data_IF_543846215434
#
_entry.id   IF_543846215434
#
_cell.length_a   1.000
_cell.length_b   1.000
_cell.length_c   1.000
_cell.angle_alpha   90.00
_cell.angle_beta   90.00
_cell.angle_gamma   90.00
#
_symmetry.space_group_name_H-M   'P 1'
#
loop_
_entity.id
_entity.type
_entity.pdbx_description
1 polymer ?
#
# COMPACT_ATOMS: atom_id res chain seq x y z
N UNK A 1 7.39 10.77 -14.13
CA UNK A 1 7.69 9.98 -13.29
C UNK A 1 8.59 8.63 -13.69
N UNK A 2 10.13 8.82 -13.27
CA UNK A 2 10.57 7.40 -13.80
C UNK A 2 10.34 6.59 -13.00
N UNK A 3 10.53 5.13 -13.63
CA UNK A 3 9.89 3.96 -13.24
C UNK A 3 11.38 3.61 -12.49
N UNK A 4 11.38 2.94 -11.21
CA UNK A 4 11.90 2.49 -10.49
C UNK A 4 11.89 0.54 -10.77
N UNK A 5 12.76 0.45 -12.04
CA UNK A 5 12.99 -1.07 -12.15
C UNK A 5 13.75 -1.59 -11.27
N UNK A 6 14.37 -1.28 -9.99
CA UNK A 6 15.46 -2.40 -9.22
C UNK A 6 14.43 -2.25 -8.06
N UNK A 7 13.13 -1.65 -8.04
CA UNK A 7 12.87 -1.51 -6.54
C UNK A 7 11.44 -1.80 -6.93
N UNK A 8 11.33 -2.08 -7.91
CA UNK A 8 9.72 -3.18 -8.17
C UNK A 8 9.51 -4.36 -7.79
N UNK A 9 7.97 -4.76 -6.99
CA UNK A 9 7.53 -5.98 -5.84
C UNK A 9 8.97 -6.26 -4.77
N UNK A 10 9.88 -4.88 -4.32
CA UNK A 10 10.30 -5.82 -3.36
C UNK A 10 9.66 -5.13 -2.21
N UNK A 11 9.54 -5.95 -0.97
CA UNK A 11 9.01 -5.45 -0.12
C UNK A 11 10.68 -4.75 0.87
N UNK A 12 10.07 -3.53 1.69
CA UNK A 12 11.39 -3.02 2.24
C UNK A 12 10.71 -2.73 3.46
N UNK A 13 11.45 -3.06 4.53
CA UNK A 13 11.40 -3.29 5.70
C UNK A 13 11.63 -1.97 6.67
N UNK A 14 10.68 -0.87 6.90
CA UNK A 14 10.91 0.42 7.40
C UNK A 14 11.60 0.37 9.03
N UNK A 15 10.81 -0.90 9.33
CA UNK A 15 11.58 -1.42 11.19
C UNK A 15 11.52 -2.54 11.40
N UNK A 16 12.79 -3.11 11.75
CA UNK A 16 12.82 -4.43 12.19
C UNK A 16 12.17 -4.85 14.01
N UNK A 17 11.91 -3.76 14.69
CA UNK A 17 11.38 -3.69 15.93
C UNK A 17 10.23 -5.12 15.77
N UNK A 18 10.53 -5.47 16.72
CA UNK A 18 9.17 -6.69 17.00
C UNK A 18 7.52 -6.51 17.14
N UNK A 19 7.73 -4.92 17.41
CA UNK A 19 6.32 -4.36 17.42
C UNK A 19 5.60 -3.85 16.15
N UNK A 20 6.76 -3.56 15.04
CA UNK A 20 6.20 -3.63 13.40
C UNK A 20 6.36 -4.97 12.75
N UNK A 21 6.62 -6.08 13.09
CA UNK A 21 6.60 -7.19 12.21
C UNK A 21 5.18 -7.38 12.08
N UNK A 22 4.04 -7.60 12.57
CA UNK A 22 2.61 -7.29 11.91
C UNK A 22 2.39 -6.15 10.83
N UNK A 23 2.78 -5.30 10.95
CA UNK A 23 3.02 -4.14 10.15
C UNK A 23 3.62 -4.72 8.62
N UNK A 24 4.73 -5.67 8.99
CA UNK A 24 5.48 -5.85 7.71
C UNK A 24 5.19 -7.17 6.81
N UNK A 25 4.71 -8.02 8.17
CA UNK A 25 3.38 -9.15 7.71
C UNK A 25 2.54 -9.02 6.53
N UNK A 26 1.42 -7.56 7.40
CA UNK A 26 0.49 -6.79 6.36
C UNK A 26 1.10 -6.51 4.87
N UNK A 27 2.19 -5.68 5.05
CA UNK A 27 2.95 -5.47 3.92
C UNK A 27 3.17 -6.12 2.97
N UNK A 28 3.54 -7.43 3.15
CA UNK A 28 4.32 -8.46 2.78
C UNK A 28 2.60 -9.03 1.79
N UNK A 29 1.60 -9.18 2.68
CA UNK A 29 0.48 -9.59 2.09
C UNK A 29 -0.42 -9.26 1.32
N UNK A 30 -0.89 -7.86 0.98
CA UNK A 30 -1.16 -7.46 0.39
C UNK A 30 -0.23 -7.19 -0.83
N UNK A 31 0.98 -7.11 -1.20
CA UNK A 31 1.92 -7.23 -1.98
C UNK A 31 1.34 -8.61 -3.09
N UNK A 32 1.72 -9.69 -2.16
CA UNK A 32 1.59 -11.29 -2.68
C UNK A 32 0.05 -11.11 -3.53
N UNK A 33 -1.17 -10.43 -2.51
CA UNK A 33 -2.32 -10.08 -2.87
C UNK A 33 -2.26 -9.48 -4.73
N UNK A 34 -1.80 -8.23 -4.78
CA UNK A 34 -1.95 -7.65 -5.89
C UNK A 34 -1.26 -8.66 -7.09
N UNK A 35 -0.08 -9.05 -6.54
CA UNK A 35 0.20 -9.67 -7.62
C UNK A 35 -0.18 -10.80 -7.86
N UNK A 36 -0.62 -11.73 -6.94
CA UNK A 36 -1.66 -12.72 -7.36
C UNK A 36 -2.98 -13.02 -8.19
N UNK A 37 -3.44 -11.34 -8.37
CA UNK A 37 -4.62 -10.90 -9.04
C UNK A 37 -4.15 -10.51 -10.63
N UNK A 38 -2.73 -9.80 -10.54
CA UNK A 38 -2.40 -9.24 -11.98
C UNK A 38 -1.56 -10.53 -12.31
N UNK A 39 -2.41 -11.09 -13.56
CA UNK A 39 -1.51 -12.26 -14.06
C UNK A 39 -0.16 -11.76 -15.20
N UNK A 40 -0.50 -10.47 -15.81
CA UNK A 40 0.60 -9.40 -16.24
C UNK A 40 0.86 -8.42 -15.65
N UNK A 41 2.27 -9.01 -15.50
CA UNK A 41 2.95 -7.74 -14.54
C UNK A 41 3.53 -6.73 -15.22
N UNK A 42 3.24 -6.51 -16.37
CA UNK A 42 3.65 -5.46 -17.86
C UNK A 42 2.61 -4.18 -17.19
N UNK A 43 1.44 -4.72 -16.89
CA UNK A 43 0.52 -3.76 -16.46
C UNK A 43 0.78 -3.18 -15.42
N UNK A 44 1.38 -3.48 -14.04
CA UNK A 44 0.72 -3.16 -12.91
C UNK A 44 2.82 -2.51 -11.88
N UNK A 45 2.80 -2.05 -11.26
CA UNK A 45 3.55 -1.34 -10.09
C UNK A 45 3.12 -1.46 -9.57
N UNK A 46 4.40 -2.31 -8.19
CA UNK A 46 4.15 -2.20 -7.29
C UNK A 46 5.13 -1.80 -6.45
N UNK A 47 5.35 -0.88 -5.79
CA UNK A 47 6.62 -0.74 -5.14
C UNK A 47 6.30 -0.47 -3.20
N UNK A 48 6.98 -0.39 -2.07
CA UNK A 48 6.71 -0.32 -0.97
C UNK A 48 8.05 0.51 -0.66
N UNK A 49 7.74 1.81 0.39
CA UNK A 49 8.47 2.63 1.09
C UNK A 49 8.72 3.38 0.20
N UNK A 50 7.79 3.94 -1.10
CA UNK A 50 8.12 4.42 -2.22
C UNK A 50 7.98 6.03 -2.04
N UNK A 51 9.23 7.04 -2.34
CA UNK A 51 9.23 8.13 -2.07
C UNK A 51 7.95 9.17 -3.36
N UNK A 52 7.29 9.07 -2.73
CA UNK A 52 6.32 10.49 -3.22
C UNK A 52 6.89 11.88 -2.80
N UNK A 53 6.65 12.76 -3.68
CA UNK A 53 7.01 14.49 -3.37
C UNK A 53 6.00 14.41 -2.51
N UNK A 54 6.97 15.00 -0.76
CA UNK A 54 6.19 14.52 -0.12
C UNK A 54 5.07 13.58 1.17
N UNK A 55 5.30 12.78 0.26
CA UNK A 55 4.69 11.33 0.99
C UNK A 55 5.53 10.07 0.46
N UNK A 56 5.63 9.09 1.33
CA UNK A 56 5.57 7.74 1.30
C UNK A 56 4.51 6.73 1.90
N UNK A 57 3.57 6.06 0.81
CA UNK A 57 3.21 5.34 1.42
C UNK A 57 3.95 3.82 1.74
N UNK A 58 3.53 3.18 2.59
CA UNK A 58 3.97 1.88 2.73
C UNK A 58 4.02 1.12 1.41
N UNK A 59 2.89 1.29 0.51
CA UNK A 59 2.80 0.07 -0.74
C UNK A 59 2.16 1.07 -1.70
N UNK A 60 2.68 1.30 -2.33
CA UNK A 60 2.52 2.70 -3.75
C UNK A 60 2.25 1.27 -5.10
N UNK A 61 0.89 1.09 -5.20
CA UNK A 61 0.51 0.68 -6.69
C UNK A 61 -0.21 0.97 -7.65
N UNK A 62 0.64 0.93 -8.91
CA UNK A 62 0.23 1.63 -10.40
C UNK A 62 -0.39 0.86 -10.99
N UNK A 63 -1.44 1.27 -11.73
CA UNK A 63 -2.15 -0.05 -12.60
C UNK A 63 -2.18 1.09 -14.24
N UNK A 64 -0.74 1.00 -14.92
CA UNK A 64 -1.07 1.39 -16.33
C UNK A 64 -2.13 1.23 -16.94
N UNK A 65 -2.93 0.28 -16.88
CA UNK A 65 -4.10 0.25 -17.86
C UNK A 65 -5.10 0.81 -17.52
N UNK A 66 -5.62 1.03 -16.46
CA UNK A 66 -6.36 1.99 -16.26
C UNK A 66 -6.21 3.43 -15.32
N UNK A 67 -4.83 3.62 -15.44
CA UNK A 67 -4.20 4.95 -15.25
C UNK A 67 -4.73 5.22 -13.50
N UNK A 68 -4.84 3.89 -12.72
CA UNK A 68 -4.74 3.95 -11.23
C UNK A 68 -3.89 3.85 -10.79
N UNK A 69 -3.74 4.82 -9.29
CA UNK A 69 -2.83 4.45 -8.43
C UNK A 69 -3.17 4.34 -7.31
N UNK A 70 -3.08 3.88 -6.60
CA UNK A 70 -3.86 3.00 -4.88
C UNK A 70 -2.65 2.93 -4.14
N UNK A 71 -2.64 4.06 -2.62
CA UNK A 71 -1.67 4.15 -1.94
C UNK A 71 -2.10 3.52 -0.53
N UNK A 72 -1.09 2.41 -0.06
CA UNK A 72 -1.56 1.77 1.09
C UNK A 72 -1.02 2.44 2.08
N UNK A 73 -1.83 2.54 3.59
CA UNK A 73 -1.07 3.19 4.48
C UNK A 73 -1.38 2.24 6.07
N UNK A 74 -0.48 1.57 6.33
CA UNK A 74 -0.72 0.79 7.32
C UNK A 74 -0.62 0.94 8.76
N UNK A 75 -1.53 1.84 9.47
CA UNK A 75 -1.11 1.88 10.96
C UNK A 75 -1.72 0.81 11.71
N UNK A 76 -0.81 1.31 13.33
CA UNK A 76 -1.50 0.61 14.12
C UNK A 76 -2.83 1.06 14.55
N UNK A 77 -3.37 2.15 14.75
CA UNK A 77 -4.52 2.72 14.84
C UNK A 77 -4.67 4.02 13.95
N UNK A 78 -5.59 4.88 13.71
CA UNK A 78 -6.00 5.77 13.10
C UNK A 78 -6.61 6.77 14.07
N UNK A 79 -6.80 8.16 14.33
CA UNK A 79 -7.51 8.87 14.73
C UNK A 79 -8.23 9.65 13.58
N UNK A 80 -9.64 9.86 13.73
CA UNK A 80 -10.28 11.16 12.96
C UNK A 80 -9.47 12.04 12.08
N UNK A 81 -8.56 12.50 13.20
CA UNK A 81 -7.87 13.75 12.60
C UNK A 81 -6.65 13.16 11.62
N UNK A 82 -6.51 12.18 12.04
CA UNK A 82 -5.32 11.67 11.24
C UNK A 82 -5.85 11.37 9.86
N UNK A 83 -6.98 10.50 9.83
CA UNK A 83 -7.69 10.07 8.42
C UNK A 83 -7.84 11.10 7.62
N UNK A 84 -8.45 12.39 8.53
CA UNK A 84 -8.86 13.60 7.87
C UNK A 84 -8.07 14.10 6.77
N UNK A 85 -6.65 14.10 7.58
CA UNK A 85 -5.73 15.31 7.09
C UNK A 85 -4.95 14.50 6.05
N UNK A 86 -4.80 12.60 6.06
CA UNK A 86 -4.14 11.73 4.73
C UNK A 86 -5.01 11.24 3.57
N UNK A 87 -6.47 12.05 4.39
CA UNK A 87 -7.59 11.94 2.70
C UNK A 87 -7.58 13.67 1.98
N UNK A 88 -7.23 14.45 2.65
CA UNK A 88 -6.19 15.62 2.61
C UNK A 88 -5.39 16.05 1.49
N UNK A 89 -4.26 15.19 2.18
CA UNK A 89 -3.32 14.86 1.68
C UNK A 89 -3.36 14.54 0.45
N UNK A 90 -3.60 13.26 0.19
CA UNK A 90 -3.81 12.20 -0.80
C UNK A 90 -4.60 12.99 -2.36
N UNK A 91 -5.98 13.63 -1.72
CA UNK A 91 -7.05 14.09 -2.67
C UNK A 91 -5.96 15.28 -3.56
N UNK A 92 -5.53 16.07 -2.39
CA UNK A 92 -4.47 17.20 -3.59
C UNK A 92 -3.20 16.55 -4.54
N UNK A 93 -2.96 15.69 -4.08
CA UNK A 93 -1.34 14.85 -5.18
C UNK A 93 -2.00 14.47 -6.45
N UNK A 94 -1.24 15.30 -7.17
CA UNK A 94 -1.12 14.81 -8.48
C UNK A 94 -0.56 14.16 -9.34
N UNK A 95 -1.01 12.41 -9.52
CA UNK A 95 -0.20 12.15 -10.55
C UNK A 95 -0.38 12.67 -12.12
N UNK A 96 0.45 12.96 -12.68
CA UNK A 96 -0.04 13.43 -14.29
C UNK A 96 -0.23 12.13 -15.11
N UNK A 97 -1.98 12.09 -15.43
CA UNK A 97 -2.55 11.32 -16.52
C UNK A 97 -2.91 9.42 -15.65
N UNK A 98 -2.91 9.88 -14.04
CA UNK A 98 -3.33 9.00 -13.18
C UNK A 98 -4.22 9.25 -11.91
N UNK A 99 -5.75 8.84 -11.62
CA UNK A 99 -5.85 9.11 -10.50
C UNK A 99 -5.32 8.46 -9.34
N UNK A 100 -5.50 8.94 -8.15
CA UNK A 100 -4.66 8.76 -6.91
C UNK A 100 -5.89 8.46 -6.07
N UNK A 101 -5.47 7.03 -4.96
CA UNK A 101 -6.32 6.49 -4.01
C UNK A 101 -5.71 6.34 -3.19
N UNK A 102 -6.45 6.19 -1.96
CA UNK A 102 -5.57 5.47 -0.51
C UNK A 102 -6.23 4.79 0.27
N UNK A 103 -5.68 3.84 0.31
CA UNK A 103 -6.31 2.76 1.71
C UNK A 103 -5.91 2.72 2.95
N UNK A 104 -6.56 3.06 3.92
CA UNK A 104 -5.85 3.03 5.34
C UNK A 104 -6.39 1.23 6.18
N UNK A 105 -5.40 0.88 6.31
CA UNK A 105 -5.12 -0.29 6.63
C UNK A 105 -4.67 -0.38 8.71
N UNK A 106 -5.75 -0.89 8.94
CA UNK A 106 -5.76 -0.71 10.90
C UNK A 106 -4.95 -1.92 11.50
N UNK A 107 -4.20 -2.39 12.05
CA UNK A 107 -3.66 -3.41 12.49
C UNK A 107 -4.41 -3.79 13.57
N UNK A 108 -5.04 -3.04 14.66
CA UNK A 108 -5.66 -3.69 15.74
C UNK A 108 -7.04 -4.03 15.08
N UNK A 109 -7.59 -3.48 13.82
CA UNK A 109 -8.72 -4.54 13.55
C UNK A 109 -8.10 -5.91 13.22
N UNK A 110 -7.28 -5.98 12.52
CA UNK A 110 -6.68 -7.58 12.02
C UNK A 110 -6.12 -8.87 12.97
N UNK A 111 -6.83 -9.70 12.63
CA UNK A 111 -6.34 -11.20 13.58
C UNK A 111 -4.84 -11.06 13.65
N UNK A 112 -4.41 -11.46 14.54
CA UNK A 112 -3.11 -12.50 14.54
C UNK A 112 -2.73 -13.92 13.87
N UNK A 113 -3.82 -14.46 13.86
CA UNK A 113 -3.70 -15.23 13.02
C UNK A 113 -3.61 -15.36 11.40
N UNK A 114 -2.30 -15.56 10.78
CA UNK A 114 -2.18 -15.80 9.41
C UNK A 114 -2.60 -15.99 8.22
N UNK A 115 -3.62 -17.19 8.57
CA UNK A 115 -4.85 -17.52 7.32
C UNK A 115 -6.21 -16.30 7.94
N UNK A 116 -6.35 -16.08 8.83
CA UNK A 116 -7.19 -15.42 9.52
C UNK A 116 -7.18 -13.59 8.46
N UNK A 117 -6.02 -13.44 8.83
CA UNK A 117 -5.52 -12.64 8.46
C UNK A 117 -5.52 -11.99 7.04
N UNK A 118 -5.14 -13.20 6.50
CA UNK A 118 -4.78 -13.44 5.42
C UNK A 118 -6.49 -13.19 4.52
N UNK A 119 -7.71 -13.86 4.76
CA UNK A 119 -8.65 -13.56 4.39
C UNK A 119 -9.19 -11.77 4.81
N UNK A 120 -9.20 -11.54 5.54
CA UNK A 120 -9.45 -10.29 5.90
C UNK A 120 -8.94 -8.97 4.98
N UNK A 121 -7.63 -9.27 4.73
CA UNK A 121 -6.66 -8.51 3.56
C UNK A 121 -7.54 -8.84 2.14
N UNK A 122 -8.20 -9.49 1.73
CA UNK A 122 -8.90 -9.48 0.79
C UNK A 122 -9.84 -8.06 0.47
N UNK A 123 -10.41 -7.44 1.77
CA UNK A 123 -11.18 -6.47 1.37
C UNK A 123 -10.38 -4.80 0.68
N UNK A 124 -9.41 -4.90 0.87
CA UNK A 124 -8.33 -4.17 0.41
C UNK A 124 -7.88 -4.56 -1.19
N UNK A 125 -8.24 -4.98 -1.79
CA UNK A 125 -7.60 -5.48 -2.99
C UNK A 125 -8.84 -5.29 -4.20
N UNK A 126 -7.94 -4.23 -4.87
CA UNK A 126 -8.99 -3.95 -6.15
C UNK A 126 -9.01 -4.25 -7.60
#
# INVERSE_FOLDING_TARGET
>A
MITDWNNLFKIRIANSDKSFQKHEVVKLLVVMKILNQYRNKSWIRVYTEFKLNGMTPDIYFENIRTKSVVCYEIQKNFSKTWLKKKTEQYNNYEIPYFTLDFIPIQLKKLSSDIVELNKQLDEFIF
#
